data_IF_187668841877
#
_entry.id   IF_187668841877
#
_cell.length_a   1.000
_cell.length_b   1.000
_cell.length_c   1.000
_cell.angle_alpha   90.00
_cell.angle_beta   90.00
_cell.angle_gamma   90.00
#
_symmetry.space_group_name_H-M   'P 1'
#
loop_
_entity.id
_entity.type
_entity.pdbx_description
1 polymer ?
#
# COMPACT_ATOMS: atom_id res chain seq x y z
N UNK A 1 -17.42 17.21 4.91
CA UNK A 1 -16.04 17.08 4.36
C UNK A 1 -15.23 18.11 5.15
N UNK A 2 -15.93 19.12 5.71
CA UNK A 2 -14.87 20.24 6.40
C UNK A 2 -14.82 19.06 8.42
N UNK A 3 -15.46 18.42 8.61
CA UNK A 3 -14.74 18.03 9.82
C UNK A 3 -13.49 17.39 9.46
N UNK A 4 -13.95 16.62 8.82
CA UNK A 4 -12.63 15.64 8.16
C UNK A 4 -11.67 16.11 7.74
N UNK A 5 -11.76 17.30 7.03
CA UNK A 5 -9.98 17.78 6.69
C UNK A 5 -9.82 18.47 7.82
N UNK A 6 -10.37 19.12 8.61
CA UNK A 6 -9.51 19.83 9.93
C UNK A 6 -9.13 18.72 10.70
N UNK A 7 -9.52 17.44 11.49
CA UNK A 7 -9.27 16.14 11.62
C UNK A 7 -8.13 15.91 11.24
N UNK A 8 -7.91 15.73 9.87
CA UNK A 8 -7.05 15.44 9.30
C UNK A 8 -5.27 16.62 9.74
N UNK A 9 -5.81 17.53 9.76
CA UNK A 9 -5.05 18.87 10.04
C UNK A 9 -4.28 18.60 11.46
N UNK A 10 -4.97 18.09 11.90
CA UNK A 10 -4.96 17.78 13.67
C UNK A 10 -4.19 16.87 13.59
N UNK A 11 -4.33 15.76 13.52
CA UNK A 11 -3.49 14.20 13.25
C UNK A 11 -2.54 14.42 12.30
N UNK A 12 -2.47 15.40 11.16
CA UNK A 12 -0.73 15.48 10.43
C UNK A 12 -0.13 16.43 11.34
N UNK A 13 -0.40 17.83 12.11
CA UNK A 13 0.13 18.23 12.90
C UNK A 13 1.10 17.48 14.22
N UNK A 14 0.05 17.04 15.00
CA UNK A 14 0.56 15.89 15.96
C UNK A 14 1.59 15.10 15.35
N UNK A 15 1.46 14.33 14.63
CA UNK A 15 2.74 12.96 13.94
C UNK A 15 3.86 13.96 13.53
N UNK A 16 3.89 15.40 12.90
CA UNK A 16 4.40 16.07 12.66
C UNK A 16 5.61 16.69 13.66
N UNK A 17 4.81 16.82 14.91
CA UNK A 17 5.20 17.84 16.25
C UNK A 17 5.80 16.60 17.37
N UNK A 18 5.01 15.58 17.52
CA UNK A 18 5.53 14.74 18.18
C UNK A 18 5.16 12.92 17.50
N UNK A 19 6.16 12.53 16.54
CA UNK A 19 6.12 11.12 16.15
C UNK A 19 5.84 10.41 16.94
N UNK A 20 6.96 9.74 17.80
CA UNK A 20 6.70 8.95 18.58
C UNK A 20 5.43 8.71 19.40
N UNK A 21 5.22 9.73 19.80
CA UNK A 21 4.30 9.90 20.98
C UNK A 21 2.82 9.33 20.25
N UNK A 22 2.79 9.78 18.68
CA UNK A 22 1.23 9.29 18.12
C UNK A 22 1.76 7.98 17.66
N UNK A 23 2.62 7.47 17.43
CA UNK A 23 3.24 6.28 16.78
C UNK A 23 2.81 4.80 17.82
N UNK A 24 3.14 5.29 19.46
CA UNK A 24 3.03 4.51 20.68
C UNK A 24 1.61 4.49 20.73
N UNK A 25 1.09 5.65 20.85
CA UNK A 25 -0.72 5.94 20.94
C UNK A 25 -1.40 4.76 19.66
N UNK A 26 -1.52 4.68 18.73
CA UNK A 26 -1.35 3.50 17.63
C UNK A 26 -1.66 2.47 17.69
N UNK A 27 -0.11 2.13 17.69
CA UNK A 27 0.42 0.28 18.52
C UNK A 27 -0.39 0.57 19.39
N UNK A 28 -0.52 0.88 20.77
CA UNK A 28 -1.01 0.56 22.11
C UNK A 28 -2.50 0.30 21.29
N UNK A 29 -3.21 0.92 20.63
CA UNK A 29 -4.44 1.43 19.99
C UNK A 29 -4.40 0.35 18.79
N UNK A 30 -4.68 -0.41 18.76
CA UNK A 30 -4.67 -0.93 17.34
C UNK A 30 -6.48 -0.72 16.39
N UNK A 31 -7.00 -0.39 17.22
CA UNK A 31 -8.69 -0.44 16.90
C UNK A 31 -8.37 1.26 16.25
N UNK A 32 -7.72 2.12 16.83
CA UNK A 32 -8.00 3.63 16.12
C UNK A 32 -7.42 3.54 14.34
N UNK A 33 -5.91 2.45 14.41
CA UNK A 33 -5.80 2.74 13.60
C UNK A 33 -6.40 2.15 12.12
N UNK A 34 -7.43 0.70 12.45
CA UNK A 34 -7.69 0.05 11.95
C UNK A 34 -9.47 1.46 11.52
N UNK A 35 -9.72 2.03 12.84
CA UNK A 35 -11.05 3.22 12.19
C UNK A 35 -10.76 4.17 11.29
N UNK A 36 -9.17 4.26 11.03
CA UNK A 36 -8.98 5.56 10.05
C UNK A 36 -8.64 4.58 8.72
N UNK A 37 -8.98 3.14 8.89
CA UNK A 37 -8.73 2.69 7.45
C UNK A 37 -10.44 2.59 7.03
N UNK A 38 -11.08 2.13 7.96
CA UNK A 38 -12.30 2.16 8.01
C UNK A 38 -13.14 3.29 6.92
N UNK A 39 -12.47 3.77 7.43
CA UNK A 39 -13.27 5.67 6.97
C UNK A 39 -12.48 6.26 5.68
N UNK A 40 -11.56 5.59 4.91
CA UNK A 40 -10.88 5.50 4.06
C UNK A 40 -11.11 5.94 2.47
N UNK A 41 -12.20 5.40 2.67
CA UNK A 41 -13.54 6.49 1.61
C UNK A 41 -13.15 7.95 1.60
N UNK A 42 -12.97 8.55 2.71
CA UNK A 42 -13.20 10.59 2.90
C UNK A 42 -11.32 10.43 2.18
N UNK A 43 -11.37 11.02 1.22
CA UNK A 43 -9.82 11.92 1.42
C UNK A 43 -8.82 12.20 2.18
N UNK A 44 -9.35 12.79 2.81
CA UNK A 44 -8.65 13.49 4.28
C UNK A 44 -8.42 12.91 4.99
N UNK A 45 -9.14 11.72 5.33
CA UNK A 45 -8.22 10.22 6.10
C UNK A 45 -7.51 9.47 5.39
N UNK A 46 -7.60 8.60 4.25
CA UNK A 46 -6.54 8.38 3.63
C UNK A 46 -5.34 9.42 3.31
N UNK A 47 -5.38 10.25 3.44
CA UNK A 47 -4.15 11.53 3.39
C UNK A 47 -3.49 11.05 4.89
N UNK A 48 -4.42 10.53 5.84
CA UNK A 48 -3.46 10.62 7.58
C UNK A 48 -2.85 9.35 7.37
N UNK A 49 -3.76 8.46 6.73
CA UNK A 49 -3.27 6.89 6.83
C UNK A 49 -1.77 6.85 5.91
N UNK A 50 -1.94 7.56 4.39
CA UNK A 50 -0.62 7.80 3.67
C UNK A 50 0.71 8.63 4.71
N UNK A 51 0.38 9.74 5.34
CA UNK A 51 1.01 10.67 6.20
C UNK A 51 1.76 9.53 7.68
N UNK A 52 1.21 8.53 8.00
CA UNK A 52 1.47 7.63 8.53
C UNK A 52 2.65 6.41 8.58
N UNK A 53 1.92 6.11 7.11
CA UNK A 53 2.82 5.25 6.42
C UNK A 53 4.41 5.67 6.15
N UNK A 54 4.21 6.94 5.69
CA UNK A 54 5.48 8.15 5.48
C UNK A 54 6.44 8.50 6.62
N UNK A 55 5.74 8.87 7.13
CA UNK A 55 6.16 8.62 8.64
C UNK A 55 7.05 7.56 8.78
N UNK A 56 6.27 6.48 8.94
CA UNK A 56 7.17 5.19 9.12
C UNK A 56 8.58 5.08 8.74
N UNK A 57 8.50 5.53 7.25
CA UNK A 57 9.80 5.59 6.54
C UNK A 57 11.04 6.48 6.84
N UNK A 58 10.78 7.56 7.52
CA UNK A 58 11.43 8.60 8.00
C UNK A 58 11.94 8.25 9.42
N UNK A 59 11.21 7.35 10.05
CA UNK A 59 11.49 6.97 11.72
C UNK A 59 12.31 5.42 11.27
N UNK A 60 12.72 5.37 9.87
CA UNK A 60 13.46 4.06 10.11
C UNK A 60 14.86 4.18 10.04
N UNK A 61 15.03 5.09 9.28
CA UNK A 61 16.74 5.94 10.13
C UNK A 61 16.97 6.17 11.00
N UNK A 62 16.06 5.82 11.74
CA UNK A 62 16.16 5.55 13.63
C UNK A 62 16.13 4.10 14.02
N UNK A 63 16.09 3.10 13.11
CA UNK A 63 15.84 2.02 13.50
C UNK A 63 14.25 1.25 13.95
N UNK A 64 13.27 2.17 13.81
CA UNK A 64 12.29 2.52 14.21
C UNK A 64 11.17 1.38 12.47
N UNK A 65 11.09 0.58 12.62
CA UNK A 65 9.50 -0.47 11.49
C UNK A 65 8.27 -0.29 12.27
N UNK A 66 7.92 0.53 12.77
CA UNK A 66 6.71 0.65 13.64
C UNK A 66 5.09 -0.12 13.24
N UNK A 67 5.63 0.32 11.53
CA UNK A 67 4.12 0.07 10.43
C UNK A 67 4.29 -1.12 10.41
N UNK A 68 5.14 -2.04 10.09
CA UNK A 68 5.48 -3.50 9.90
C UNK A 68 4.58 -4.07 10.92
N UNK A 69 4.94 -3.66 11.73
CA UNK A 69 4.05 -4.32 13.47
C UNK A 69 2.44 -4.16 13.23
N UNK A 70 2.48 -3.43 12.41
CA UNK A 70 0.49 -3.56 12.02
C UNK A 70 -0.53 -4.36 11.21
N UNK A 71 -1.23 -4.48 10.87
CA UNK A 71 -2.04 -5.03 9.97
C UNK A 71 -2.38 -4.13 9.25
N UNK A 72 -2.13 -2.88 9.13
CA UNK A 72 -2.22 -1.57 8.40
C UNK A 72 -2.00 -2.34 6.50
N UNK A 73 -0.90 -3.02 5.89
CA UNK A 73 -1.39 -3.37 4.57
C UNK A 73 -2.39 -4.15 4.82
N UNK A 74 -2.75 -5.43 5.64
CA UNK A 74 -3.99 -5.90 4.93
C UNK A 74 -5.84 -5.38 5.40
N UNK A 75 -5.60 -4.36 6.11
CA UNK A 75 -6.65 -3.33 6.10
C UNK A 75 -6.59 -2.46 5.14
N UNK A 76 -6.09 -2.06 4.52
CA UNK A 76 -5.78 -1.07 3.11
C UNK A 76 -5.92 -2.48 1.87
N UNK A 77 -5.44 -3.42 1.60
CA UNK A 77 -5.66 -4.62 1.30
C UNK A 77 -7.26 -5.22 0.53
N UNK A 78 -7.61 -4.94 1.80
CA UNK A 78 -9.04 -5.55 2.07
C UNK A 78 -10.22 -4.35 1.64
N UNK A 79 -9.50 -3.11 1.24
CA UNK A 79 -10.57 -2.06 0.69
C UNK A 79 -10.15 -2.37 -0.62
N UNK A 80 -9.73 -2.91 -1.50
CA UNK A 80 -9.91 -3.66 -2.93
C UNK A 80 -11.08 -4.97 -3.33
N UNK A 81 -11.25 -5.35 -1.89
CA UNK A 81 -12.89 -6.27 -2.46
C UNK A 81 -13.86 -5.75 -2.93
N UNK A 82 -14.12 -6.69 -4.06
CA UNK A 82 -15.44 -6.01 -5.08
C UNK A 82 -16.35 -5.46 -4.58
N UNK A 83 -16.57 -6.04 -3.42
CA UNK A 83 -17.56 -5.62 -2.46
C UNK A 83 -17.47 -4.06 -1.83
N UNK A 84 -16.61 -3.61 -1.77
CA UNK A 84 -16.62 -2.10 -1.27
C UNK A 84 -16.91 -1.08 -2.78
N UNK A 85 -16.96 -0.09 -2.04
CA UNK A 85 -17.17 1.20 -2.66
C UNK A 85 -15.92 2.09 -3.88
N UNK A 86 -16.65 2.55 -4.64
CA UNK A 86 -14.97 2.90 -6.09
C UNK A 86 -14.27 3.81 -5.30
N UNK A 87 -14.52 4.78 -4.31
CA UNK A 87 -14.09 5.63 -3.56
C UNK A 87 -12.95 4.61 -2.56
N UNK A 88 -13.55 3.97 -1.77
CA UNK A 88 -12.56 3.10 -1.15
C UNK A 88 -11.55 2.53 -2.40
N UNK A 89 -11.57 1.98 -3.39
CA UNK A 89 -10.73 1.27 -4.39
C UNK A 89 -9.48 2.66 -4.85
N UNK A 90 -10.04 3.14 -4.76
CA UNK A 90 -9.70 4.38 -5.67
C UNK A 90 -8.20 5.18 -4.29
N UNK A 91 -8.88 5.11 -3.10
CA UNK A 91 -7.81 5.67 -1.65
C UNK A 91 -7.26 4.71 -1.24
N UNK A 92 -7.39 3.48 -1.30
CA UNK A 92 -6.66 2.24 -1.33
C UNK A 92 -5.48 1.97 -2.22
N UNK A 93 -5.50 1.91 -3.25
CA UNK A 93 -4.84 1.75 -4.62
C UNK A 93 -3.78 2.92 -4.24
N UNK A 94 -4.13 4.19 -4.44
CA UNK A 94 -3.22 5.61 -4.44
C UNK A 94 -2.19 5.27 -2.87
N UNK A 95 -3.07 4.39 -1.89
CA UNK A 95 -2.45 4.39 -0.47
C UNK A 95 -1.01 3.21 -0.43
N UNK A 96 -1.47 1.93 -1.68
CA UNK A 96 -0.66 0.91 -1.67
C UNK A 96 0.09 1.31 -2.57
N UNK A 97 0.38 2.66 -3.87
CA UNK A 97 1.03 2.60 -4.80
C UNK A 97 2.32 3.55 -3.79
N UNK A 98 1.36 4.35 -2.74
CA UNK A 98 2.91 4.75 -1.87
C UNK A 98 3.74 3.96 -1.01
N UNK A 99 2.64 3.37 -0.72
CA UNK A 99 3.86 2.23 -0.21
C UNK A 99 4.47 1.09 -0.62
N UNK A 100 4.32 0.89 -2.20
CA UNK A 100 5.05 0.23 -3.05
C UNK A 100 5.96 1.44 -3.31
N UNK A 101 6.15 2.26 -3.56
CA UNK A 101 7.72 3.27 -3.29
C UNK A 101 8.36 3.48 -2.45
N UNK A 102 7.90 3.05 -0.95
CA UNK A 102 9.04 2.54 0.35
C UNK A 102 10.10 1.88 0.10
N UNK A 103 11.04 2.24 -0.57
CA UNK A 103 12.42 1.26 -1.45
C UNK A 103 12.80 0.77 0.02
N UNK A 104 13.44 -0.21 0.39
CA UNK A 104 13.91 -1.09 1.79
C UNK A 104 12.82 -1.08 2.75
N UNK A 105 11.87 -0.52 2.57
CA UNK A 105 10.80 -1.22 4.11
C UNK A 105 10.48 -2.55 3.73
N UNK A 106 9.96 -2.92 5.26
CA UNK A 106 9.66 -4.19 5.47
C UNK A 106 8.00 -4.47 4.75
N UNK A 107 7.34 -2.79 4.71
CA UNK A 107 6.15 -3.37 4.29
C UNK A 107 5.49 -3.23 2.69
N UNK A 108 7.08 -2.68 2.39
CA UNK A 108 7.03 -2.32 0.67
C UNK A 108 6.89 -3.86 0.20
N UNK A 109 8.04 -4.75 0.67
CA UNK A 109 8.53 -6.29 0.61
C UNK A 109 7.33 -7.16 0.89
N UNK A 110 6.72 -6.86 1.72
CA UNK A 110 5.39 -7.30 1.45
C UNK A 110 4.20 -7.06 1.13
N UNK A 111 4.02 -6.02 0.91
CA UNK A 111 3.03 -5.95 -0.78
C UNK A 111 3.48 -6.72 -1.64
N UNK A 112 5.03 -6.65 -2.02
CA UNK A 112 5.49 -7.10 -3.37
C UNK A 112 4.98 -8.93 -2.85
N UNK A 113 5.00 -9.34 -1.81
CA UNK A 113 4.66 -10.62 -1.75
C UNK A 113 3.87 -11.61 -2.49
N UNK A 114 4.09 -12.89 -2.84
CA UNK A 114 3.64 -13.71 -3.63
C UNK A 114 2.03 -14.12 -3.59
N UNK A 115 1.57 -13.85 -1.82
CA UNK A 115 0.54 -13.77 -1.74
C UNK A 115 -0.22 -12.95 -2.00
N UNK A 116 0.39 -11.37 -1.24
CA UNK A 116 -0.21 -10.22 -1.96
C UNK A 116 -0.90 -10.42 -3.69
N UNK A 117 -0.04 -10.68 -4.40
CA UNK A 117 -0.21 -10.51 -5.28
C UNK A 117 -1.40 -11.49 -6.16
N UNK A 118 -1.31 -12.98 -5.65
CA UNK A 118 -2.33 -13.70 -5.75
C UNK A 118 -3.84 -12.93 -5.07
N UNK A 119 -3.78 -12.40 -3.65
CA UNK A 119 -4.81 -11.27 -3.37
C UNK A 119 -5.93 -10.39 -4.34
N UNK A 120 -4.75 -9.61 -4.84
CA UNK A 120 -4.72 -9.06 -6.03
C UNK A 120 -5.67 -9.33 -7.14
N UNK A 121 -4.82 -10.55 -7.56
CA UNK A 121 -5.42 -11.18 -8.38
C UNK A 121 -6.88 -11.44 -8.50
N UNK A 122 -7.18 -12.21 -7.08
CA UNK A 122 -8.25 -12.73 -6.59
C UNK A 122 -9.57 -11.93 -6.76
N UNK A 123 -9.16 -10.42 -6.18
CA UNK A 123 -10.14 -9.41 -6.20
C UNK A 123 -10.37 -8.62 -7.30
N UNK A 124 -9.45 -8.98 -8.06
CA UNK A 124 -9.94 -8.87 -9.69
C UNK A 124 -10.74 -9.48 -10.55
N UNK A 125 -10.74 -10.82 -9.90
CA UNK A 125 -11.57 -11.93 -10.74
C UNK A 125 -13.12 -12.18 -9.89
N UNK A 126 -13.05 -11.84 -8.86
CA UNK A 126 -13.94 -12.15 -7.81
C UNK A 126 -14.89 -11.70 -8.03
N UNK A 127 -16.61 -12.95 -8.18
CA UNK A 127 -17.42 -12.19 -8.19
C UNK A 127 -18.32 -11.47 -6.74
N UNK A 128 -19.24 -10.48 -6.84
CA UNK A 128 -19.68 -9.67 -7.98
C UNK A 128 -18.35 -9.09 -8.33
N UNK A 129 -18.14 -8.87 -10.06
CA UNK A 129 -17.23 -8.22 -10.94
C UNK A 129 -17.39 -7.00 -10.56
N UNK A 130 -16.69 -6.45 -10.29
CA UNK A 130 -16.33 -4.62 -10.05
C UNK A 130 -15.32 -4.30 -11.26
N UNK A 131 -16.15 -3.09 -11.56
CA UNK A 131 -14.99 -3.24 -12.89
C UNK A 131 -13.88 -1.97 -11.89
N UNK A 132 -14.31 -0.94 -10.89
CA UNK A 132 -13.13 -0.16 -10.13
C UNK A 132 -12.43 -1.03 -9.26
N UNK A 133 -12.91 -1.97 -8.82
CA UNK A 133 -12.09 -3.01 -7.77
C UNK A 133 -10.45 -3.81 -9.17
N UNK A 134 -11.47 -4.46 -10.28
CA UNK A 134 -10.42 -4.87 -11.49
C UNK A 134 -9.41 -3.78 -11.61
N UNK A 135 -10.01 -2.34 -12.06
CA UNK A 135 -8.79 -1.09 -12.26
C UNK A 135 -7.74 -0.71 -11.30
N UNK A 136 -8.00 -0.73 -9.95
CA UNK A 136 -7.11 -0.66 -8.56
C UNK A 136 -6.61 -0.99 -8.45
N UNK A 137 -7.08 -3.01 -8.27
CA UNK A 137 -5.80 -4.16 -8.38
C UNK A 137 -5.04 -4.42 -9.26
N UNK A 138 -5.47 -3.96 -10.64
CA UNK A 138 -3.84 -3.72 -11.75
C UNK A 138 -3.29 -2.76 -11.26
N UNK A 139 -3.77 -1.09 -11.05
CA UNK A 139 -2.89 -0.68 -10.94
C UNK A 139 -1.74 -0.37 -9.70
N UNK A 140 -2.52 -1.44 -8.39
CA UNK A 140 -1.71 -1.31 -7.75
C UNK A 140 -0.21 -2.82 -8.38
N UNK A 141 -0.67 -3.90 -8.68
CA UNK A 141 0.12 -4.40 -9.71
C UNK A 141 1.27 -3.55 -10.19
N UNK A 142 0.69 -2.68 -11.63
CA UNK A 142 1.44 -2.15 -12.04
C UNK A 142 2.47 -1.05 -11.50
N UNK A 143 2.33 -0.69 -9.96
CA UNK A 143 3.54 0.16 -9.11
C UNK A 143 3.83 -0.47 -8.22
N UNK A 144 3.94 -2.07 -8.23
CA UNK A 144 4.92 -3.10 -7.32
C UNK A 144 5.88 -3.29 -8.75
N UNK A 145 5.32 -3.62 -9.63
CA UNK A 145 6.34 -3.91 -10.99
C UNK A 145 7.25 -2.50 -11.52
N UNK A 146 6.91 -1.87 -11.67
CA UNK A 146 7.59 -0.62 -12.04
C UNK A 146 9.08 -0.13 -11.24
N UNK A 147 10.02 0.28 -11.86
CA UNK A 147 11.35 0.01 -11.79
C UNK A 147 11.16 1.30 -10.45
N UNK A 148 11.53 1.23 -9.22
CA UNK A 148 12.03 2.00 -8.47
C UNK A 148 12.69 2.57 -8.85
N UNK A 149 12.74 4.32 -9.12
CA UNK A 149 13.75 5.19 -9.42
C UNK A 149 14.80 5.49 -8.11
N UNK A 150 15.72 4.94 -7.81
CA UNK A 150 16.81 5.13 -6.89
C UNK A 150 17.03 6.57 -7.55
N UNK A 151 16.57 7.95 -6.45
CA UNK A 151 17.41 8.68 -6.25
C UNK A 151 18.97 8.72 -5.57
N UNK A 152 19.96 8.76 -6.56
CA UNK A 152 21.09 7.92 -6.02
C UNK A 152 21.77 9.70 -5.84
N UNK A 153 21.82 9.55 -4.41
CA UNK A 153 22.68 10.52 -4.08
C UNK A 153 24.10 10.10 -4.64
N UNK A 154 25.34 11.03 -4.72
CA UNK A 154 26.32 10.79 -5.68
C UNK A 154 27.29 9.72 -4.32
N UNK A 155 26.88 8.83 -4.43
CA UNK A 155 28.28 8.37 -3.65
C UNK A 155 28.02 6.63 -3.66
N UNK A 156 28.16 5.80 -5.11
CA UNK A 156 28.49 5.10 -5.00
C UNK A 156 29.48 4.31 -4.34
N UNK A 157 29.21 3.66 -3.09
CA UNK A 157 30.05 2.78 -2.81
C UNK A 157 29.43 1.01 -2.46
N UNK A 158 29.58 0.55 -3.70
CA UNK A 158 29.91 -1.19 -3.73
C UNK A 158 28.86 -1.97 -2.90
N UNK A 159 28.17 -2.86 -4.24
CA UNK A 159 28.24 -4.21 -4.39
C UNK A 159 27.55 -5.28 -3.63
N UNK A 160 26.93 -4.71 -2.27
CA UNK A 160 26.05 -5.06 -1.81
C UNK A 160 24.70 -6.01 -2.04
N UNK A 161 23.54 -4.41 -2.69
CA UNK A 161 22.36 -4.67 -1.88
C UNK A 161 22.16 -5.01 -3.52
N UNK A 162 22.95 -5.18 -4.55
CA UNK A 162 21.76 -5.98 -5.68
C UNK A 162 21.51 -7.05 -5.96
N UNK A 163 22.16 -8.21 -5.47
CA UNK A 163 21.43 -9.17 -5.41
C UNK A 163 20.24 -9.63 -4.57
N UNK A 164 20.34 -9.22 -3.71
CA UNK A 164 18.62 -9.21 -2.45
C UNK A 164 17.61 -8.78 -3.04
N UNK A 165 17.82 -7.67 -4.04
CA UNK A 165 16.79 -6.80 -3.97
C UNK A 165 16.17 -7.54 -6.16
N UNK A 166 17.55 -7.85 -6.44
CA UNK A 166 16.76 -8.60 -7.84
C UNK A 166 15.76 -10.08 -7.36
N UNK A 167 16.45 -10.72 -6.13
CA UNK A 167 15.32 -11.70 -5.78
C UNK A 167 14.11 -11.49 -5.85
N UNK A 168 14.04 -10.86 -4.84
CA UNK A 168 12.52 -10.35 -3.85
C UNK A 168 11.30 -9.50 -5.52
N UNK A 169 12.50 -8.69 -6.24
CA UNK A 169 11.61 -8.45 -7.41
C UNK A 169 11.50 -9.65 -8.44
N UNK A 170 11.93 -10.54 -8.82
CA UNK A 170 11.95 -11.86 -9.40
C UNK A 170 10.81 -12.62 -9.18
N UNK A 171 10.65 -12.82 -7.79
CA UNK A 171 9.85 -13.95 -7.43
C UNK A 171 8.28 -13.38 -7.61
N UNK A 172 8.16 -11.56 -7.64
CA UNK A 172 7.07 -10.92 -7.71
C UNK A 172 6.95 -11.13 -9.54
N UNK A 173 7.76 -11.22 -10.09
CA UNK A 173 7.34 -11.19 -11.86
C UNK A 173 7.23 -12.64 -12.30
N UNK A 174 7.81 -13.09 -11.48
CA UNK A 174 7.47 -15.02 -11.83
C UNK A 174 6.14 -14.72 -11.71
N UNK A 175 5.69 -14.76 -9.73
CA UNK A 175 4.04 -14.64 -9.86
C UNK A 175 3.12 -13.90 -10.55
N UNK A 176 3.60 -12.51 -11.22
CA UNK A 176 2.66 -12.42 -12.20
C UNK A 176 2.54 -12.80 -13.26
N UNK A 177 3.71 -13.07 -13.53
CA UNK A 177 3.22 -13.87 -15.09
C UNK A 177 2.67 -15.36 -15.17
N UNK A 178 2.75 -16.22 -14.27
CA UNK A 178 1.63 -17.04 -13.83
C UNK A 178 0.27 -17.36 -14.26
N UNK A 179 0.33 -15.43 -13.77
CA UNK A 179 -1.23 -15.02 -13.91
C UNK A 179 -1.44 -14.32 -14.86
N UNK A 180 -0.82 -14.18 -15.88
CA UNK A 180 -0.60 -13.61 -17.52
C UNK A 180 -2.35 -14.33 -17.92
N UNK A 181 -2.13 -15.58 -17.80
CA UNK A 181 -3.64 -15.86 -18.31
C UNK A 181 -4.43 -15.48 -17.78
N UNK A 182 -4.79 -15.25 -16.58
CA UNK A 182 -6.19 -15.29 -16.14
C UNK A 182 -6.34 -13.69 -16.23
N UNK A 183 -5.28 -12.75 -16.43
CA UNK A 183 -6.05 -11.30 -16.62
C UNK A 183 -6.61 -11.27 -18.19
N UNK A 184 -5.62 -11.87 -19.01
CA UNK A 184 -6.26 -12.09 -20.89
C UNK A 184 -8.22 -12.33 -20.62
N UNK A 185 -8.07 -13.28 -19.67
CA UNK A 185 -10.06 -13.91 -19.64
C UNK A 185 -10.71 -12.60 -18.91
N UNK A 186 -10.22 -11.55 -17.46
CA UNK A 186 -10.56 -10.61 -17.18
C UNK A 186 -11.47 -9.61 -18.62
N UNK A 187 -9.96 -9.56 -19.72
CA UNK A 187 -10.57 -8.46 -20.95
C UNK A 187 -11.67 -9.12 -21.47
N UNK A 188 -12.21 -10.34 -21.21
CA UNK A 188 -13.32 -10.77 -22.31
C UNK A 188 -14.38 -10.97 -21.84
N UNK A 189 -14.26 -10.35 -20.28
CA UNK A 189 -15.85 -9.97 -19.44
C UNK A 189 -15.55 -8.66 -19.57
N UNK A 190 -15.15 -7.76 -20.17
CA UNK A 190 -15.44 -6.16 -20.34
C UNK A 190 -16.30 -5.84 -21.54
N UNK A 191 -15.91 -7.24 -22.46
CA UNK A 191 -16.41 -6.75 -24.10
C UNK A 191 -18.08 -7.19 -24.38
N UNK A 192 -18.66 -7.25 -22.92
CA UNK A 192 -20.21 -7.60 -23.43
C UNK A 192 -20.92 -6.66 -22.52
#
# INVERSE_FOLDING_TARGET
MEVAGYFSKVVITLLGRKPKGVMRYLKERKTTLKKFVDLISITSIMEVVVRLVEADNTMRLHNEDWISETDILELVMDKLSPHNGSEEHANAASTLTIISGLSQSKIAAKLASPSVIAKLFHYASEEPHSQSALVHCLSVCISILEPKKYVMGEMGRLQQAADSQVTANLQTIDGMLQKLGDLLQLLDVGGG
#
